data_IF_257304333938
#
_entry.id   IF_257304333938
#
_cell.length_a   1.000
_cell.length_b   1.000
_cell.length_c   1.000
_cell.angle_alpha   90.00
_cell.angle_beta   90.00
_cell.angle_gamma   90.00
#
_symmetry.space_group_name_H-M   'P 1'
#
loop_
_entity.id
_entity.type
_entity.pdbx_description
1 polymer ?
#
# COMPACT_ATOMS: atom_id res chain seq x y z
N UNK A 1 10.27 12.56 -22.17
CA UNK A 1 10.26 13.38 -23.14
C UNK A 1 10.71 13.51 -24.33
N UNK A 2 11.12 14.73 -23.95
CA UNK A 2 12.35 15.69 -24.81
C UNK A 2 13.35 14.87 -25.17
N UNK A 3 14.21 14.35 -23.84
CA UNK A 3 15.39 13.56 -24.30
C UNK A 3 14.98 12.01 -24.88
N UNK A 4 13.85 11.51 -24.69
CA UNK A 4 13.83 10.53 -25.23
C UNK A 4 13.41 10.49 -26.46
N UNK A 5 12.62 11.28 -26.88
CA UNK A 5 12.57 11.17 -28.44
C UNK A 5 12.89 12.31 -28.89
N UNK A 6 14.04 13.38 -28.95
CA UNK A 6 14.51 14.18 -29.68
C UNK A 6 13.97 14.87 -29.98
N UNK A 7 12.75 15.86 -29.37
CA UNK A 7 11.74 16.54 -29.28
C UNK A 7 11.81 17.70 -28.63
N UNK A 8 11.65 19.30 -29.41
CA UNK A 8 11.31 20.63 -28.02
C UNK A 8 9.67 20.24 -27.79
N UNK A 9 9.91 20.83 -26.29
CA UNK A 9 8.93 21.05 -25.41
C UNK A 9 8.35 22.55 -25.13
N UNK A 10 6.91 22.76 -25.42
CA UNK A 10 6.45 24.28 -25.03
C UNK A 10 5.53 24.11 -24.00
N UNK A 11 5.50 24.52 -22.56
CA UNK A 11 4.63 24.36 -21.61
C UNK A 11 3.94 25.53 -21.34
N UNK A 12 2.73 25.05 -20.54
CA UNK A 12 2.02 26.53 -20.48
C UNK A 12 1.32 25.46 -18.81
N UNK A 13 1.23 26.65 -17.67
CA UNK A 13 0.45 25.77 -16.48
C UNK A 13 -0.52 27.10 -16.26
N UNK A 14 -1.97 26.36 -16.55
CA UNK A 14 -2.99 27.30 -16.08
C UNK A 14 -3.53 26.70 -14.86
N UNK A 15 -4.11 28.32 -14.29
CA UNK A 15 -5.41 28.43 -12.75
C UNK A 15 -6.53 27.96 -13.70
N UNK A 16 -7.45 26.81 -12.27
CA UNK A 16 -8.85 26.90 -12.77
C UNK A 16 -9.09 28.04 -13.17
N UNK A 17 -10.39 27.74 -14.61
CA UNK A 17 -11.07 28.79 -14.72
C UNK A 17 -12.64 29.21 -14.39
N UNK A 18 -12.95 30.59 -14.37
CA UNK A 18 -13.64 30.87 -13.37
C UNK A 18 -15.11 30.53 -13.67
N UNK A 19 -15.88 29.99 -12.67
CA UNK A 19 -17.22 29.07 -12.61
C UNK A 19 -16.45 27.63 -13.14
N UNK A 20 -15.25 27.28 -13.40
CA UNK A 20 -15.03 25.55 -12.95
C UNK A 20 -14.63 25.19 -12.29
N UNK A 21 -13.91 24.19 -11.43
CA UNK A 21 -13.63 23.43 -10.80
C UNK A 21 -12.10 23.81 -10.20
N UNK A 22 -12.41 24.49 -9.10
CA UNK A 22 -11.14 25.45 -8.44
C UNK A 22 -10.02 24.42 -8.13
N UNK A 23 -9.99 23.17 -8.25
CA UNK A 23 -9.10 22.12 -8.07
C UNK A 23 -8.29 21.80 -8.85
N UNK A 24 -8.78 22.21 -10.97
CA UNK A 24 -8.50 21.78 -11.50
C UNK A 24 -7.07 21.99 -12.20
N UNK A 25 -5.79 22.91 -11.49
CA UNK A 25 -4.85 23.51 -12.01
C UNK A 25 -4.43 22.16 -13.10
N UNK A 26 -3.79 22.26 -13.97
CA UNK A 26 -3.30 21.64 -15.41
C UNK A 26 -2.09 22.31 -16.08
N UNK A 27 -1.18 21.97 -16.65
CA UNK A 27 -0.60 21.92 -17.71
C UNK A 27 -1.11 21.88 -19.35
N UNK A 28 -0.92 22.33 -20.27
CA UNK A 28 -0.08 21.77 -21.32
C UNK A 28 1.18 21.87 -22.02
N UNK A 29 1.38 20.95 -22.17
CA UNK A 29 2.95 20.36 -23.24
C UNK A 29 2.45 20.22 -24.67
N UNK A 30 3.02 21.10 -24.99
CA UNK A 30 3.06 20.79 -26.24
C UNK A 30 4.42 20.03 -27.31
N UNK A 31 4.81 19.26 -28.33
CA UNK A 31 5.59 18.61 -28.42
C UNK A 31 5.78 18.77 -29.91
N UNK A 32 7.33 18.61 -30.68
CA UNK A 32 7.31 19.38 -32.10
C UNK A 32 6.88 17.39 -32.47
N UNK A 33 6.17 17.62 -33.41
CA UNK A 33 5.99 16.18 -34.10
C UNK A 33 7.18 15.42 -34.84
N UNK A 34 8.41 16.42 -34.95
CA UNK A 34 9.79 15.66 -35.60
C UNK A 34 10.67 16.27 -34.47
N UNK A 35 12.13 15.24 -34.97
CA UNK A 35 13.22 16.14 -34.22
C UNK A 35 13.82 17.11 -34.20
N UNK A 36 14.42 17.43 -33.04
CA UNK A 36 15.10 18.92 -33.07
C UNK A 36 16.42 19.12 -32.76
N UNK A 37 17.18 19.26 -33.73
CA UNK A 37 18.70 19.09 -34.02
C UNK A 37 19.25 20.67 -34.19
N UNK A 38 20.87 20.84 -33.52
CA UNK A 38 21.27 21.84 -34.25
C UNK A 38 22.36 21.36 -35.13
N UNK A 39 22.25 22.18 -36.51
CA UNK A 39 23.07 22.21 -37.58
C UNK A 39 24.60 22.18 -36.91
N UNK A 40 25.27 22.42 -37.76
CA UNK A 40 26.81 22.79 -37.64
C UNK A 40 27.06 24.14 -37.54
N UNK A 41 26.10 25.48 -37.73
CA UNK A 41 25.81 26.53 -37.79
C UNK A 41 25.65 27.07 -36.41
N UNK A 42 24.97 25.98 -35.56
CA UNK A 42 24.19 26.07 -34.47
C UNK A 42 22.99 26.96 -34.25
N UNK A 43 21.94 26.45 -35.48
CA UNK A 43 20.67 26.80 -35.82
C UNK A 43 19.85 25.60 -35.60
N UNK A 44 18.54 25.84 -35.06
CA UNK A 44 17.70 24.85 -35.19
C UNK A 44 17.27 24.49 -36.20
N UNK A 45 17.06 22.79 -36.47
CA UNK A 45 16.46 22.37 -37.72
C UNK A 45 15.75 21.56 -37.03
N UNK A 46 14.70 20.81 -37.70
CA UNK A 46 13.84 19.79 -37.62
C UNK A 46 13.52 18.49 -38.63
N UNK A 47 14.37 17.46 -37.73
CA UNK A 47 14.94 16.46 -38.46
C UNK A 47 13.45 15.12 -39.00
N UNK A 48 13.67 14.16 -38.84
CA UNK A 48 12.81 12.81 -39.38
C UNK A 48 11.20 13.26 -37.75
N UNK A 49 10.75 12.50 -38.38
CA UNK A 49 9.18 12.50 -37.50
C UNK A 49 9.56 11.67 -36.09
N UNK A 50 9.47 12.54 -35.55
CA UNK A 50 9.44 11.72 -33.82
C UNK A 50 8.87 10.68 -33.34
N UNK A 51 9.67 9.65 -32.57
CA UNK A 51 9.72 7.99 -33.00
C UNK A 51 7.68 7.96 -32.01
N UNK A 52 7.38 8.61 -31.63
CA UNK A 52 5.97 8.60 -30.54
C UNK A 52 5.04 9.15 -31.74
N UNK A 53 4.78 9.49 -32.92
CA UNK A 53 4.12 10.39 -34.15
C UNK A 53 3.93 9.10 -35.19
N UNK A 54 5.20 8.17 -35.10
CA UNK A 54 5.19 7.06 -35.88
C UNK A 54 3.86 6.20 -36.00
N UNK A 55 3.23 5.77 -36.96
CA UNK A 55 2.51 4.35 -37.23
C UNK A 55 2.45 3.15 -36.41
N UNK A 56 1.75 2.53 -35.67
CA UNK A 56 2.15 1.49 -35.48
C UNK A 56 2.60 0.50 -36.36
N UNK A 57 2.23 0.51 -37.75
CA UNK A 57 2.54 -0.74 -38.57
C UNK A 57 4.23 -0.02 -38.90
N UNK A 58 4.62 1.33 -38.78
CA UNK A 58 6.10 1.78 -39.49
C UNK A 58 6.45 1.54 -38.28
N UNK A 59 6.44 1.17 -36.97
CA UNK A 59 6.85 0.95 -35.38
C UNK A 59 7.43 -0.67 -35.26
N UNK A 60 6.34 -1.27 -35.96
CA UNK A 60 6.70 -3.07 -35.91
C UNK A 60 7.93 -3.20 -37.02
N UNK A 61 7.68 -2.41 -38.62
CA UNK A 61 8.66 -2.41 -39.40
C UNK A 61 10.43 -1.91 -38.71
N UNK A 62 9.77 -1.46 -37.49
CA UNK A 62 11.50 -1.18 -36.83
C UNK A 62 12.05 -1.66 -35.71
N UNK A 63 10.62 -2.52 -35.70
CA UNK A 63 11.24 -3.83 -34.38
C UNK A 63 10.98 -2.75 -32.86
N UNK A 64 10.11 -2.01 -32.85
CA UNK A 64 9.76 -0.84 -31.72
C UNK A 64 8.05 -1.56 -31.07
N UNK A 65 8.14 -1.26 -30.20
CA UNK A 65 6.86 -1.32 -28.99
C UNK A 65 5.88 -0.37 -29.97
N UNK A 66 4.46 -0.69 -29.59
CA UNK A 66 3.49 0.25 -30.02
C UNK A 66 3.53 1.54 -29.71
N UNK A 67 2.98 3.15 -29.91
CA UNK A 67 2.27 4.34 -29.55
C UNK A 67 1.80 4.21 -28.42
N UNK A 68 0.97 3.15 -27.92
CA UNK A 68 0.07 2.60 -26.84
C UNK A 68 0.75 2.45 -25.49
N UNK A 69 1.98 1.74 -25.77
CA UNK A 69 2.41 1.77 -24.95
C UNK A 69 3.33 1.99 -24.14
N UNK A 70 3.89 3.35 -25.16
CA UNK A 70 4.48 4.62 -25.25
C UNK A 70 3.52 5.85 -24.18
N UNK A 71 2.30 5.73 -24.39
CA UNK A 71 1.78 6.64 -23.39
C UNK A 71 1.35 5.63 -22.34
N UNK A 72 1.54 4.34 -22.39
CA UNK A 72 1.56 3.84 -20.80
C UNK A 72 2.35 4.32 -19.60
N UNK A 73 3.42 4.26 -20.23
CA UNK A 73 4.78 4.48 -20.04
C UNK A 73 5.04 6.07 -19.35
N UNK A 74 4.67 6.95 -20.02
CA UNK A 74 4.50 8.25 -19.99
C UNK A 74 3.67 8.37 -18.55
N UNK A 75 2.45 7.82 -19.15
CA UNK A 75 1.55 8.17 -17.73
C UNK A 75 2.03 7.24 -16.62
N UNK A 76 2.66 6.26 -16.20
CA UNK A 76 3.31 5.74 -15.24
C UNK A 76 4.61 6.93 -14.29
N UNK A 77 5.49 7.26 -15.81
CA UNK A 77 6.15 8.34 -15.10
C UNK A 77 5.91 9.57 -14.80
N UNK A 78 5.02 9.99 -15.26
CA UNK A 78 3.99 11.26 -14.99
C UNK A 78 3.37 11.01 -13.34
N UNK A 79 2.71 10.20 -13.16
CA UNK A 79 2.18 9.50 -11.79
C UNK A 79 3.14 9.00 -10.86
N UNK A 80 4.50 8.77 -10.90
CA UNK A 80 5.60 8.77 -10.15
C UNK A 80 6.26 10.13 -9.70
N UNK A 81 6.00 11.41 -10.52
CA UNK A 81 6.85 11.82 -10.74
C UNK A 81 6.07 13.00 -9.54
N UNK A 82 4.70 12.98 -9.90
CA UNK A 82 3.28 13.31 -9.33
C UNK A 82 3.41 12.81 -7.75
N UNK A 83 3.14 11.47 -7.59
CA UNK A 83 3.51 10.88 -6.37
C UNK A 83 4.54 11.37 -5.52
N UNK A 84 5.32 11.53 -5.95
CA UNK A 84 7.12 12.00 -5.27
C UNK A 84 7.04 13.50 -4.78
N UNK A 85 5.75 14.36 -5.41
CA UNK A 85 5.98 15.51 -5.49
C UNK A 85 4.64 15.57 -4.41
N UNK A 86 3.82 14.74 -4.39
CA UNK A 86 2.52 14.96 -3.17
C UNK A 86 3.33 14.44 -1.87
N UNK A 87 4.54 13.84 -1.50
CA UNK A 87 5.26 12.58 -0.79
C UNK A 87 5.75 13.72 0.14
N UNK A 88 6.44 14.89 -0.82
CA UNK A 88 7.43 15.91 -0.71
C UNK A 88 6.40 17.09 0.05
N UNK A 89 5.44 17.23 -0.13
CA UNK A 89 4.55 17.70 0.18
C UNK A 89 3.49 17.47 1.53
N UNK A 90 4.12 16.37 2.05
CA UNK A 90 3.57 15.55 3.09
C UNK A 90 2.17 15.16 2.97
N UNK A 91 1.88 15.31 1.63
CA UNK A 91 0.09 14.06 1.30
C UNK A 91 0.40 12.90 1.11
N UNK A 92 -0.55 12.01 1.56
CA UNK A 92 -0.82 10.70 2.09
C UNK A 92 -1.20 10.60 0.72
N UNK A 93 -2.24 11.02 -0.14
CA UNK A 93 -2.27 10.40 -1.26
C UNK A 93 -1.42 10.03 -2.51
N UNK A 94 -2.09 8.77 -3.24
CA UNK A 94 -1.52 8.64 -4.22
C UNK A 94 -2.25 8.24 -5.29
N UNK A 95 -1.53 8.59 -6.43
CA UNK A 95 -2.34 8.69 -7.70
C UNK A 95 -1.47 7.13 -8.49
N UNK A 96 -2.77 6.51 -9.17
CA UNK A 96 -2.38 5.46 -9.92
C UNK A 96 -2.93 6.00 -11.41
N UNK A 97 -1.72 5.43 -12.47
CA UNK A 97 -1.88 5.64 -13.80
C UNK A 97 -2.75 4.64 -14.37
N UNK A 98 -2.89 3.21 -14.12
CA UNK A 98 -3.80 2.08 -14.30
C UNK A 98 -5.04 2.15 -14.09
N UNK A 99 -6.05 1.78 -14.54
CA UNK A 99 -7.45 1.79 -14.50
C UNK A 99 -7.75 0.79 -13.55
N UNK A 100 -9.06 1.12 -12.86
CA UNK A 100 -9.33 0.32 -11.44
C UNK A 100 -9.54 -1.33 -12.05
N UNK A 101 -9.86 -1.61 -13.51
CA UNK A 101 -9.71 -3.32 -13.62
C UNK A 101 -8.06 -3.52 -13.49
N UNK A 102 -7.17 -2.87 -14.28
CA UNK A 102 -5.26 -3.30 -13.97
C UNK A 102 -5.42 -3.18 -12.24
N UNK A 103 -5.30 -2.28 -11.86
CA UNK A 103 -5.07 -2.11 -9.79
C UNK A 103 -6.18 -3.06 -9.39
N UNK A 104 -6.38 -3.71 -9.79
CA UNK A 104 -7.56 -5.70 -9.18
C UNK A 104 -7.93 -4.62 -8.21
N UNK A 105 -8.63 -3.50 -8.15
CA UNK A 105 -9.25 -2.82 -6.67
C UNK A 105 -11.19 -3.07 -6.35
N UNK A 106 -11.68 -3.84 -7.44
CA UNK A 106 -12.91 -3.86 -7.15
C UNK A 106 -13.95 -2.49 -7.67
N UNK A 107 -13.04 -1.55 -7.45
CA UNK A 107 -13.70 -0.35 -8.07
C UNK A 107 -14.54 -0.08 -9.68
N UNK A 108 -15.30 0.39 -9.28
CA UNK A 108 -16.18 0.89 -11.24
C UNK A 108 -15.65 1.94 -11.38
N UNK A 109 -15.35 2.52 -12.83
CA UNK A 109 -15.40 2.96 -13.61
C UNK A 109 -16.63 4.19 -14.12
N UNK A 110 -16.07 5.44 -13.81
CA UNK A 110 -17.39 6.57 -14.43
C UNK A 110 -17.37 6.62 -16.30
N UNK A 111 -18.30 6.68 -16.12
CA UNK A 111 -18.47 7.09 -17.95
C UNK A 111 -17.97 8.67 -18.28
N UNK A 112 -17.27 9.01 -19.30
CA UNK A 112 -16.81 10.08 -19.18
C UNK A 112 -18.09 11.09 -19.90
N UNK A 113 -18.41 11.80 -19.13
CA UNK A 113 -19.72 13.50 -19.13
C UNK A 113 -19.53 13.82 -20.72
N UNK A 114 -18.63 14.58 -21.07
CA UNK A 114 -18.34 15.57 -21.78
C UNK A 114 -18.55 16.55 -21.22
N UNK A 115 -18.34 17.83 -22.48
CA UNK A 115 -19.26 18.98 -22.50
C UNK A 115 -20.36 19.35 -21.97
N UNK A 116 -21.14 19.03 -22.98
CA UNK A 116 -22.73 19.40 -23.20
C UNK A 116 -23.46 18.55 -21.69
N UNK A 117 -23.02 17.19 -21.05
CA UNK A 117 -23.81 16.69 -19.90
C UNK A 117 -23.03 17.55 -18.81
N UNK A 118 -21.79 17.78 -18.90
CA UNK A 118 -21.22 18.91 -17.26
C UNK A 118 -22.21 20.35 -17.51
N UNK A 119 -22.47 20.57 -18.58
CA UNK A 119 -22.91 22.20 -18.49
C UNK A 119 -24.45 21.59 -17.87
N UNK A 120 -25.39 20.90 -18.16
CA UNK A 120 -26.65 20.65 -17.84
C UNK A 120 -26.49 20.17 -16.87
N UNK A 121 -25.32 19.15 -15.64
CA UNK A 121 -25.23 19.02 -14.57
C UNK A 121 -24.71 20.44 -13.54
N UNK A 122 -24.44 21.22 -14.26
CA UNK A 122 -23.96 23.23 -13.72
C UNK A 122 -25.66 23.64 -13.24
N UNK A 123 -26.20 23.61 -14.53
CA UNK A 123 -27.77 23.75 -14.40
C UNK A 123 -28.51 23.21 -13.53
N UNK A 124 -28.41 22.00 -12.87
CA UNK A 124 -28.99 21.20 -12.19
C UNK A 124 -29.76 19.65 -12.68
N UNK A 125 -29.53 19.80 -13.87
CA UNK A 125 -30.26 19.28 -14.95
C UNK A 125 -29.67 17.76 -14.79
N UNK A 126 -29.78 16.48 -14.36
CA UNK A 126 -29.60 15.64 -14.25
C UNK A 126 -29.82 14.78 -15.94
N UNK A 127 -28.79 14.15 -16.59
CA UNK A 127 -28.52 13.17 -17.82
C UNK A 127 -28.75 11.93 -17.48
N UNK A 128 -28.66 10.95 -17.61
CA UNK A 128 -28.46 9.54 -17.88
C UNK A 128 -27.19 8.83 -17.60
N UNK A 129 -25.79 9.48 -18.13
CA UNK A 129 -25.09 9.69 -17.82
C UNK A 129 -23.88 10.13 -16.45
N UNK A 130 -24.68 11.52 -16.29
CA UNK A 130 -24.64 11.52 -14.68
C UNK A 130 -25.18 11.01 -13.46
N UNK A 131 -26.29 10.57 -13.75
CA UNK A 131 -27.00 9.84 -12.63
C UNK A 131 -25.97 8.55 -12.54
N UNK A 132 -25.87 7.76 -13.75
CA UNK A 132 -24.96 6.48 -13.77
C UNK A 132 -23.99 6.89 -13.17
N UNK A 133 -23.31 7.63 -12.72
CA UNK A 133 -21.87 8.11 -12.36
C UNK A 133 -21.84 8.41 -11.01
N UNK A 134 -23.14 8.80 -10.67
CA UNK A 134 -23.31 9.24 -9.07
C UNK A 134 -23.54 8.23 -8.54
N UNK A 135 -24.62 7.60 -8.97
CA UNK A 135 -24.36 5.87 -8.69
C UNK A 135 -23.26 5.08 -8.44
N UNK A 136 -22.59 5.01 -9.17
CA UNK A 136 -21.33 4.22 -9.34
C UNK A 136 -20.52 5.21 -8.20
N UNK A 137 -20.03 6.35 -8.15
CA UNK A 137 -19.44 7.06 -7.16
C UNK A 137 -19.68 6.48 -5.26
N UNK A 138 -21.30 6.90 -5.41
CA UNK A 138 -21.98 6.14 -4.30
C UNK A 138 -21.45 4.47 -3.94
N UNK A 139 -21.34 3.91 -4.68
CA UNK A 139 -21.20 1.97 -5.03
C UNK A 139 -19.70 1.99 -4.34
N UNK A 140 -18.99 3.00 -5.30
CA UNK A 140 -17.39 2.67 -5.09
C UNK A 140 -17.16 3.27 -3.32
N UNK A 141 -18.11 4.41 -3.03
CA UNK A 141 -17.34 5.09 -1.79
C UNK A 141 -17.83 3.61 -0.60
N UNK A 142 -19.20 3.27 -0.49
CA UNK A 142 -19.77 2.28 -0.14
C UNK A 142 -19.04 1.23 0.42
N UNK A 143 -18.39 0.62 -1.00
CA UNK A 143 -17.58 -0.59 -1.17
C UNK A 143 -16.60 -0.23 -0.34
N UNK A 144 -15.65 1.09 -0.45
CA UNK A 144 -14.56 1.48 0.05
C UNK A 144 -14.49 1.25 1.72
N UNK A 145 -15.76 1.90 1.84
CA UNK A 145 -16.25 1.98 3.88
C UNK A 145 -16.21 0.71 4.08
N UNK A 146 -17.29 -0.14 3.81
CA UNK A 146 -17.23 -1.50 3.92
C UNK A 146 -15.96 -2.48 3.59
N UNK A 147 -15.00 -2.26 2.92
CA UNK A 147 -13.54 -3.18 3.36
C UNK A 147 -12.53 -2.40 4.58
N UNK A 148 -12.61 -1.50 5.13
CA UNK A 148 -12.23 -0.90 5.88
C UNK A 148 -12.29 -1.19 6.91
N UNK A 149 -13.73 -1.33 7.15
CA UNK A 149 -14.83 -1.85 8.03
C UNK A 149 -14.01 -3.35 8.81
N UNK A 150 -13.90 -4.36 7.63
CA UNK A 150 -13.42 -5.44 7.41
C UNK A 150 -12.31 -5.73 8.12
N UNK A 151 -11.32 -4.40 7.61
CA UNK A 151 -10.00 -4.82 7.79
C UNK A 151 -9.70 -4.36 9.01
N UNK A 152 -10.42 -3.25 9.88
CA UNK A 152 -10.40 -3.03 11.00
C UNK A 152 -11.38 -4.38 12.74
N UNK A 153 -12.16 -4.35 12.12
CA UNK A 153 -12.53 -5.85 12.30
C UNK A 153 -11.55 -7.39 12.50
N UNK A 154 -10.94 -7.35 11.14
CA UNK A 154 -9.87 -8.35 11.16
C UNK A 154 -9.03 -8.04 12.10
N UNK A 155 -8.28 -6.87 12.16
CA UNK A 155 -7.30 -6.59 13.02
C UNK A 155 -7.29 -6.70 14.58
N UNK A 156 -8.66 -6.14 14.64
CA UNK A 156 -9.07 -6.36 16.20
C UNK A 156 -9.22 -7.67 16.82
N UNK A 157 -9.91 -8.40 15.73
CA UNK A 157 -9.50 -9.65 16.50
C UNK A 157 -8.31 -10.82 16.24
N UNK A 158 -7.81 -10.70 15.54
CA UNK A 158 -6.19 -10.90 15.29
C UNK A 158 -5.51 -10.05 16.47
N UNK A 159 -5.50 -8.83 17.15
CA UNK A 159 -4.92 -8.62 18.15
C UNK A 159 -5.44 -9.36 19.61
N UNK A 160 -6.94 -9.32 20.14
CA UNK A 160 -7.93 -9.60 21.11
C UNK A 160 -7.14 -11.67 21.16
N UNK A 161 -6.68 -12.62 20.13
CA UNK A 161 -6.37 -13.69 19.92
C UNK A 161 -4.69 -14.17 20.37
N UNK A 162 -4.05 -12.45 19.77
CA UNK A 162 -2.65 -12.42 20.19
C UNK A 162 -2.60 -12.38 22.08
N UNK A 163 -3.63 -11.45 22.26
CA UNK A 163 -3.54 -11.12 24.04
C UNK A 163 -4.23 -12.30 24.98
N UNK A 164 -5.27 -13.26 24.34
CA UNK A 164 -5.31 -14.15 25.17
C UNK A 164 -4.08 -15.09 24.59
N UNK A 165 -3.71 -15.50 24.19
CA UNK A 165 -2.80 -16.40 23.78
C UNK A 165 -1.41 -15.94 24.89
N UNK A 166 -1.42 -14.83 24.71
CA UNK A 166 -0.43 -14.06 25.97
C UNK A 166 -0.72 -14.70 26.81
N UNK A 167 -1.37 -14.31 27.41
CA UNK A 167 -2.62 -14.02 28.92
C UNK A 167 -2.41 -15.70 29.40
N UNK A 168 -2.92 -16.60 28.17
CA UNK A 168 -2.59 -18.14 28.26
C UNK A 168 -1.10 -18.97 28.77
N UNK A 169 -0.53 -18.50 28.06
CA UNK A 169 0.75 -18.88 27.75
C UNK A 169 1.44 -18.17 29.26
N UNK A 170 0.64 -16.80 30.18
CA UNK A 170 1.44 -16.26 31.37
C UNK A 170 1.39 -17.33 32.45
N UNK A 171 -0.34 -17.92 32.44
CA UNK A 171 -0.96 -18.72 33.10
C UNK A 171 -0.05 -20.35 33.50
N UNK A 172 -0.16 -20.91 32.09
CA UNK A 172 0.69 -22.26 31.89
C UNK A 172 1.63 -21.95 32.72
N UNK A 173 2.81 -20.55 31.91
CA UNK A 173 4.11 -20.87 32.88
C UNK A 173 4.31 -20.70 34.29
N UNK A 174 3.25 -19.55 34.97
CA UNK A 174 3.01 -19.37 36.45
C UNK A 174 2.97 -21.04 36.89
N UNK A 175 1.42 -21.73 36.24
CA UNK A 175 1.38 -23.03 37.07
C UNK A 175 2.38 -24.49 36.85
N UNK A 176 2.86 -24.15 36.00
CA UNK A 176 4.41 -24.85 36.25
C UNK A 176 5.40 -24.63 36.74
N UNK A 177 5.87 -23.09 37.06
CA UNK A 177 6.16 -23.25 38.05
C UNK A 177 5.91 -23.90 39.82
N UNK A 178 4.86 -23.52 39.67
CA UNK A 178 3.74 -24.06 41.02
C UNK A 178 4.33 -25.58 41.15
N UNK A 179 3.85 -26.06 39.89
CA UNK A 179 4.16 -27.22 40.23
C UNK A 179 5.26 -28.14 40.43
N UNK A 180 6.44 -27.25 39.86
CA UNK A 180 7.47 -27.57 39.77
C UNK A 180 8.03 -27.27 41.67
N UNK A 181 7.24 -25.87 42.23
CA UNK A 181 7.81 -25.57 43.51
C UNK A 181 7.44 -26.68 44.46
N UNK A 182 5.83 -27.42 44.24
CA UNK A 182 5.13 -28.58 44.99
C UNK A 182 6.22 -29.74 44.85
N UNK A 183 6.32 -29.97 44.00
CA UNK A 183 7.11 -31.12 43.74
C UNK A 183 8.53 -31.58 44.18
N UNK A 184 9.27 -30.02 44.49
CA UNK A 184 10.31 -30.08 45.14
C UNK A 184 10.38 -29.59 46.57
N UNK A 185 9.52 -29.48 47.35
CA UNK A 185 8.99 -29.35 48.82
C UNK A 185 8.69 -31.00 48.89
N UNK A 186 7.97 -31.74 48.28
CA UNK A 186 7.41 -33.05 48.52
C UNK A 186 8.71 -33.60 48.97
N UNK A 187 9.70 -33.26 47.62
CA UNK A 187 10.86 -34.18 47.96
C UNK A 187 11.78 -33.84 48.72
N UNK A 188 11.70 -32.57 49.68
CA UNK A 188 12.34 -32.32 50.67
C UNK A 188 11.84 -32.82 51.93
N UNK A 189 10.75 -32.84 51.89
CA UNK A 189 9.75 -33.36 53.02
C UNK A 189 10.18 -35.19 53.34
N UNK A 190 9.84 -35.44 51.98
CA UNK A 190 10.55 -37.22 51.94
C UNK A 190 11.91 -37.19 52.56
N UNK A 191 13.46 -36.57 52.06
CA UNK A 191 14.30 -36.44 52.58
C UNK A 191 14.69 -35.87 53.84
N UNK A 192 13.58 -35.28 54.38
CA UNK A 192 13.34 -34.94 55.94
C UNK A 192 13.35 -35.93 56.81
N UNK A 193 11.92 -37.13 55.92
CA UNK A 193 11.84 -37.89 56.70
C UNK A 193 13.05 -39.30 56.90
N UNK A 194 13.27 -39.37 55.86
CA UNK A 194 14.45 -40.73 55.71
C UNK A 194 15.42 -40.09 56.78
N UNK A 195 16.00 -38.87 57.08
CA UNK A 195 17.20 -38.75 57.37
C UNK A 195 16.91 -38.72 59.13
N UNK A 196 15.00 -38.53 59.62
CA UNK A 196 14.94 -38.77 61.00
C UNK A 196 14.68 -40.26 60.93
N UNK A 197 14.70 -40.63 59.84
CA UNK A 197 14.23 -42.41 60.17
C UNK A 197 15.49 -43.01 60.37
N UNK A 198 16.65 -42.43 59.77
CA UNK A 198 18.48 -42.99 59.99
C UNK A 198 18.87 -42.71 61.14
N UNK A 199 18.24 -41.47 61.77
CA UNK A 199 18.82 -40.89 63.04
C UNK A 199 18.02 -41.96 64.13
N UNK A 200 16.87 -42.15 63.70
CA UNK A 200 16.34 -43.11 65.07
C UNK A 200 16.91 -44.37 64.84
N UNK A 201 17.39 -44.84 63.50
CA UNK A 201 17.59 -46.09 63.47
C UNK A 201 19.30 -46.36 64.01
N UNK A 202 19.64 -45.37 63.71
CA UNK A 202 21.55 -45.44 64.34
C UNK A 202 21.11 -45.45 66.12
N UNK A 203 21.52 -46.43 66.63
CA UNK A 203 21.88 -46.28 68.37
C UNK A 203 23.14 -45.88 68.56
N UNK A 204 23.06 -45.16 69.40
CA UNK A 204 24.35 -44.69 70.40
C UNK A 204 24.86 -46.03 70.40
N UNK A 205 26.30 -46.36 70.02
CA UNK A 205 26.93 -47.22 70.59
C UNK A 205 28.02 -46.58 71.55
N UNK A 206 27.86 -46.28 72.92
CA UNK A 206 28.42 -45.80 73.54
C UNK A 206 28.59 -46.05 74.88
N UNK A 207 28.56 -47.90 75.35
CA UNK A 207 29.21 -48.14 76.34
C UNK A 207 28.58 -48.55 77.47
N UNK A 208 27.79 -49.55 78.10
CA UNK A 208 27.66 -50.12 79.55
C UNK A 208 29.02 -50.39 80.05
N UNK A 209 29.76 -50.08 81.62
CA UNK A 209 30.78 -50.53 82.13
C UNK A 209 30.26 -50.75 83.78
N UNK A 210 30.26 -52.10 83.65
CA UNK A 210 30.08 -52.58 85.01
C UNK A 210 30.51 -52.66 86.11
N UNK A 211 30.18 -52.84 87.22
CA UNK A 211 30.64 -52.77 88.73
C UNK A 211 32.14 -53.90 88.74
N UNK A 212 32.84 -53.42 89.55
CA UNK A 212 33.54 -53.89 90.38
C UNK A 212 34.50 -52.86 91.37
#
# INVERSE_FOLDING_TARGET
MVNRYGVIADLAIHEPSKGGNDKNHHAHIMLTTRKAELDPENNLILTTKAEIELSNAKRKTLNMGTTQEDIKQIRATWADLANHALEQAGQQQKIDHRSYVDQNNGLQATIHEGTSVTQLRRQGIGTEISRYNDKVKQHNAQYLNQKEQQKEVTLERGFNRVEQGFDQWQKDREAKRLEQERQAEQKRQQEREMKKAEQKASPNLNKGGWSR
#
